data_IF_936588143626
#
_entry.id   IF_936588143626
#
_cell.length_a   1.000
_cell.length_b   1.000
_cell.length_c   1.000
_cell.angle_alpha   90.00
_cell.angle_beta   90.00
_cell.angle_gamma   90.00
#
_symmetry.space_group_name_H-M   'P 1'
#
loop_
_entity.id
_entity.type
_entity.pdbx_description
1 polymer ?
#
# COMPACT_ATOMS: atom_id res chain seq x y z
N UNK A 1 26.96 -4.32 -0.52
CA UNK A 1 25.91 -3.18 -1.05
C UNK A 1 24.42 -4.09 -0.76
N UNK A 2 23.40 -3.33 -0.13
CA UNK A 2 22.60 -3.63 -0.61
C UNK A 2 21.75 -3.95 -1.59
N UNK A 3 21.02 -4.77 -2.42
CA UNK A 3 20.58 -4.60 -3.55
C UNK A 3 19.11 -3.74 -3.87
N UNK A 4 18.83 -3.08 -4.24
CA UNK A 4 17.68 -1.64 -4.64
C UNK A 4 16.26 -1.86 -4.31
N UNK A 5 15.64 -3.12 -4.25
CA UNK A 5 14.71 -4.02 -4.04
C UNK A 5 14.40 -4.54 -2.33
N UNK A 6 15.65 -4.03 -1.25
CA UNK A 6 15.58 -4.24 0.08
C UNK A 6 15.55 -2.78 0.82
N UNK A 7 15.67 -1.78 -0.14
CA UNK A 7 15.65 -0.32 0.62
C UNK A 7 14.08 0.59 0.21
N UNK A 8 13.86 1.08 1.35
CA UNK A 8 12.79 1.44 1.91
C UNK A 8 12.29 2.76 0.65
N UNK A 9 10.93 3.10 0.56
CA UNK A 9 10.55 4.09 -0.09
C UNK A 9 11.11 5.35 -0.72
N UNK A 10 11.48 5.94 0.87
CA UNK A 10 11.95 7.67 1.01
C UNK A 10 13.35 7.33 0.71
N UNK A 11 14.00 6.15 1.29
CA UNK A 11 15.82 5.87 0.77
C UNK A 11 15.82 5.58 -1.06
N UNK A 12 14.95 5.00 -1.24
CA UNK A 12 14.82 5.30 -2.74
C UNK A 12 14.70 6.34 -3.82
N UNK A 13 14.20 7.91 -2.84
CA UNK A 13 13.36 8.65 -3.42
C UNK A 13 14.50 9.38 -3.25
N UNK A 14 15.62 9.27 -2.10
CA UNK A 14 16.60 10.01 -1.75
C UNK A 14 18.08 9.64 -2.85
N UNK A 15 17.77 8.49 -2.79
CA UNK A 15 19.31 8.24 -3.84
C UNK A 15 19.20 8.04 -5.27
N UNK A 16 18.18 8.69 -6.27
CA UNK A 16 17.28 9.02 -7.28
C UNK A 16 17.54 10.56 -7.36
N UNK A 17 16.93 11.26 -6.22
CA UNK A 17 16.94 12.57 -6.07
C UNK A 17 18.66 13.20 -6.10
N UNK A 18 19.72 12.49 -5.59
CA UNK A 18 20.74 12.40 -4.96
C UNK A 18 21.70 11.96 -6.62
N UNK A 19 21.53 11.32 -7.42
CA UNK A 19 21.78 10.75 -8.48
C UNK A 19 22.20 9.36 -8.32
N UNK A 20 22.48 9.06 -7.23
CA UNK A 20 23.42 7.67 -6.64
C UNK A 20 22.86 6.43 -7.62
N UNK A 21 21.80 6.06 -7.72
CA UNK A 21 20.88 5.51 -8.56
C UNK A 21 19.67 6.64 -9.44
N UNK A 22 19.21 5.60 -10.59
CA UNK A 22 18.51 6.06 -11.72
C UNK A 22 16.66 5.27 -11.24
N UNK A 23 15.90 6.38 -11.94
CA UNK A 23 14.62 5.50 -11.39
C UNK A 23 14.23 4.35 -11.87
N UNK A 24 14.62 4.37 -13.05
CA UNK A 24 14.60 2.99 -14.40
C UNK A 24 15.17 1.88 -13.77
N UNK A 25 16.50 2.14 -13.19
CA UNK A 25 17.35 1.07 -12.55
C UNK A 25 16.74 0.39 -10.77
N UNK A 26 16.34 1.47 -10.41
CA UNK A 26 14.95 0.93 -9.38
C UNK A 26 13.58 0.36 -9.70
N UNK A 27 13.25 0.70 -10.80
CA UNK A 27 11.99 -0.10 -11.73
C UNK A 27 12.51 -1.70 -11.80
N UNK A 28 13.62 -1.30 -12.83
CA UNK A 28 14.22 -2.77 -13.16
C UNK A 28 14.77 -3.65 -12.40
N UNK A 29 15.05 -3.28 -10.93
CA UNK A 29 15.14 -3.97 -9.61
C UNK A 29 14.06 -4.81 -9.22
N UNK A 30 12.92 -3.87 -9.48
CA UNK A 30 11.83 -4.74 -8.31
C UNK A 30 11.25 -5.33 -9.47
N UNK A 31 11.14 -5.19 -10.69
CA UNK A 31 10.67 -6.16 -11.71
C UNK A 31 11.29 -7.58 -11.89
N UNK A 32 12.72 -7.40 -11.99
CA UNK A 32 13.44 -8.99 -11.65
C UNK A 32 12.85 -9.62 -10.38
N UNK A 33 12.99 -8.61 -9.06
CA UNK A 33 12.48 -9.10 -8.22
C UNK A 33 10.73 -10.05 -8.03
N UNK A 34 9.96 -9.53 -8.47
CA UNK A 34 8.90 -9.90 -9.34
C UNK A 34 9.07 -11.34 -10.48
N UNK A 35 9.63 -10.94 -11.37
CA UNK A 35 10.15 -12.47 -11.63
C UNK A 35 10.69 -13.21 -11.07
N UNK A 36 11.65 -13.07 -10.13
CA UNK A 36 12.16 -14.53 -9.27
C UNK A 36 11.07 -14.99 -7.87
N UNK A 37 9.93 -14.00 -7.40
CA UNK A 37 9.27 -14.96 -6.56
C UNK A 37 8.06 -14.97 -6.26
N UNK A 38 7.28 -14.18 -7.38
CA UNK A 38 5.60 -14.22 -7.75
C UNK A 38 5.26 -15.23 -8.06
N UNK A 39 5.77 -15.97 -8.53
CA UNK A 39 5.52 -17.12 -9.55
C UNK A 39 5.32 -18.38 -7.83
N UNK A 40 5.03 -18.43 -7.21
CA UNK A 40 5.40 -18.84 -6.09
C UNK A 40 4.19 -18.33 -4.91
N UNK A 41 4.16 -16.98 -4.87
CA UNK A 41 3.27 -15.99 -3.60
C UNK A 41 2.13 -15.62 -4.44
N UNK A 42 2.02 -15.48 -5.85
CA UNK A 42 0.56 -15.08 -6.49
C UNK A 42 0.10 -13.66 -5.55
N UNK A 43 1.30 -12.82 -5.39
CA UNK A 43 0.45 -11.58 -4.76
C UNK A 43 0.36 -10.25 -6.27
N UNK A 44 1.48 -10.30 -7.17
CA UNK A 44 1.14 -9.00 -7.98
C UNK A 44 0.16 -9.95 -8.88
N UNK A 45 -0.88 -9.70 -9.60
CA UNK A 45 -1.62 -10.37 -10.15
C UNK A 45 -1.79 -9.45 -12.24
N UNK A 46 -1.35 -8.46 -11.90
CA UNK A 46 -1.00 -7.31 -13.45
C UNK A 46 0.24 -6.72 -12.92
N UNK A 47 0.97 -6.49 -14.17
CA UNK A 47 2.02 -5.59 -14.19
C UNK A 47 1.99 -4.83 -15.19
N UNK A 48 2.65 -3.63 -14.85
CA UNK A 48 2.63 -2.50 -15.89
C UNK A 48 4.08 -2.10 -16.41
N UNK A 49 4.91 -3.16 -16.56
CA UNK A 49 6.24 -2.64 -17.31
C UNK A 49 6.61 -2.10 -17.96
N UNK A 50 5.85 -1.66 -19.00
CA UNK A 50 5.99 -0.88 -19.95
C UNK A 50 5.45 0.98 -19.85
N UNK A 51 4.56 0.75 -19.16
CA UNK A 51 4.32 2.24 -18.40
C UNK A 51 5.29 2.79 -17.70
N UNK A 52 5.56 1.61 -16.77
CA UNK A 52 6.56 1.66 -15.16
C UNK A 52 7.99 2.18 -15.98
N UNK A 53 8.47 1.29 -16.55
CA UNK A 53 9.73 2.19 -17.49
C UNK A 53 9.63 3.12 -18.06
N UNK A 54 8.87 3.34 -18.65
CA UNK A 54 8.37 4.79 -19.77
C UNK A 54 8.57 6.18 -18.80
N UNK A 55 7.49 5.76 -17.35
CA UNK A 55 7.62 6.40 -16.25
C UNK A 55 8.93 6.82 -15.56
N UNK A 56 9.81 6.07 -15.42
CA UNK A 56 11.20 6.02 -14.97
C UNK A 56 11.80 6.81 -15.46
N UNK A 57 11.84 6.23 -17.23
CA UNK A 57 12.57 7.37 -17.37
C UNK A 57 12.30 8.51 -17.85
N UNK A 58 11.44 9.02 -17.83
CA UNK A 58 10.53 10.51 -17.68
C UNK A 58 10.83 10.67 -16.30
N UNK A 59 11.00 10.20 -15.03
CA UNK A 59 11.65 10.41 -13.63
C UNK A 59 13.16 10.97 -13.89
N UNK A 60 13.58 10.15 -14.35
CA UNK A 60 15.20 10.12 -14.51
C UNK A 60 15.56 11.89 -15.76
N UNK A 61 14.74 11.90 -16.64
CA UNK A 61 15.33 13.10 -17.23
C UNK A 61 14.83 14.31 -16.08
N UNK A 62 13.70 14.22 -15.39
CA UNK A 62 13.28 15.36 -14.49
C UNK A 62 14.55 15.67 -13.34
N UNK A 63 14.70 14.47 -13.19
CA UNK A 63 16.04 15.32 -12.19
C UNK A 63 17.47 15.38 -13.19
N UNK A 64 17.70 15.08 -14.37
CA UNK A 64 18.72 15.93 -14.90
C UNK A 64 18.41 16.93 -14.98
N UNK A 65 17.25 17.26 -15.38
CA UNK A 65 17.34 18.68 -15.43
C UNK A 65 17.03 20.10 -14.33
N UNK A 66 16.91 19.26 -13.34
CA UNK A 66 16.96 19.75 -12.08
C UNK A 66 15.62 20.32 -11.57
N UNK A 67 14.04 19.58 -12.21
CA UNK A 67 13.29 19.97 -11.91
C UNK A 67 12.72 19.88 -10.46
N UNK A 68 11.86 20.58 -10.38
CA UNK A 68 11.50 20.38 -8.58
C UNK A 68 10.69 18.97 -8.89
N UNK A 69 11.12 17.93 -7.75
CA UNK A 69 10.78 16.33 -7.79
C UNK A 69 9.56 16.26 -5.96
N UNK A 70 8.83 15.67 -6.15
CA UNK A 70 7.84 15.08 -5.10
C UNK A 70 8.97 14.13 -4.47
N UNK A 71 8.42 13.91 -3.27
CA UNK A 71 8.97 12.84 -1.87
C UNK A 71 8.91 11.70 -2.59
N UNK A 72 8.42 10.96 -3.30
CA UNK A 72 8.47 9.84 -3.70
C UNK A 72 9.16 9.57 -5.02
N UNK A 73 9.65 10.52 -5.99
CA UNK A 73 9.98 10.89 -7.07
C UNK A 73 10.93 9.55 -7.86
N UNK A 74 9.94 8.83 -8.72
CA UNK A 74 10.55 7.82 -9.84
C UNK A 74 10.38 6.44 -8.63
N UNK A 75 9.70 6.34 -7.35
CA UNK A 75 9.60 4.89 -6.74
C UNK A 75 8.60 4.68 -7.37
N UNK A 76 8.92 2.88 -7.73
CA UNK A 76 8.08 1.80 -7.87
C UNK A 76 6.77 1.73 -6.80
N UNK A 77 5.36 1.74 -7.09
CA UNK A 77 4.56 1.36 -5.69
C UNK A 77 3.33 0.33 -6.42
N UNK A 78 2.83 -0.59 -5.82
CA UNK A 78 2.25 -1.54 -5.86
C UNK A 78 0.92 -1.24 -5.74
N UNK A 79 -0.53 -0.92 -6.38
CA UNK A 79 -2.16 -0.80 -5.85
C UNK A 79 -3.03 -1.96 -5.47
N UNK A 80 -3.62 -2.29 -4.83
CA UNK A 80 -4.51 -3.31 -4.56
C UNK A 80 -6.00 -3.12 -5.67
N UNK A 81 -5.91 -3.88 -5.87
CA UNK A 81 -6.81 -4.18 -7.41
C UNK A 81 -8.09 -4.10 -7.24
N UNK A 82 -8.85 -3.31 -6.29
CA UNK A 82 -9.79 -2.64 -5.97
C UNK A 82 -9.89 -1.25 -5.83
N UNK A 83 -8.79 -0.65 -6.13
CA UNK A 83 -8.47 0.79 -5.80
C UNK A 83 -8.41 1.56 -7.41
N UNK A 84 -9.08 2.12 -7.94
CA UNK A 84 -9.11 2.64 -9.40
C UNK A 84 -7.44 3.00 -9.56
N UNK A 85 -7.14 2.50 -10.41
CA UNK A 85 -5.81 2.91 -11.16
C UNK A 85 -5.89 2.75 -13.17
N UNK A 86 -6.45 4.23 -13.46
CA UNK A 86 -6.22 4.46 -14.40
C UNK A 86 -5.69 4.00 -15.73
N UNK A 87 -6.28 2.88 -16.87
CA UNK A 87 -6.26 2.16 -17.70
C UNK A 87 -5.67 0.67 -17.68
N UNK A 88 -6.40 0.50 -16.15
CA UNK A 88 -6.29 -0.82 -15.95
C UNK A 88 -7.82 -1.54 -14.78
N UNK A 89 -8.10 -2.34 -14.83
CA UNK A 89 -9.32 -3.28 -14.21
C UNK A 89 -8.94 -2.94 -12.82
N UNK A 90 -10.18 -2.72 -12.51
CA UNK A 90 -10.20 -2.48 -10.78
C UNK A 90 -11.08 -4.10 -10.60
N UNK A 91 -11.00 -5.32 -10.83
CA UNK A 91 -11.49 -6.39 -10.93
C UNK A 91 -12.38 -6.92 -9.52
N UNK A 92 -12.07 -5.72 -8.15
CA UNK A 92 -12.46 -6.52 -6.99
C UNK A 92 -12.56 -8.24 -6.58
N UNK A 93 -11.57 -8.68 -7.47
CA UNK A 93 -11.06 -10.01 -7.46
C UNK A 93 -11.88 -10.84 -8.38
N UNK A 94 -13.02 -10.61 -8.87
CA UNK A 94 -14.28 -11.00 -9.52
C UNK A 94 -13.98 -11.16 -11.13
N UNK A 95 -14.39 -12.49 -11.90
CA UNK A 95 -13.86 -12.42 -12.84
C UNK A 95 -15.33 -11.81 -14.10
N UNK A 96 -16.41 -11.37 -12.77
CA UNK A 96 -17.37 -10.43 -13.78
C UNK A 96 -16.78 -8.73 -13.95
N UNK A 97 -15.87 -8.72 -13.55
CA UNK A 97 -15.19 -7.31 -13.57
C UNK A 97 -13.50 -7.36 -14.11
N UNK A 98 -13.52 -8.44 -14.74
CA UNK A 98 -11.83 -8.39 -14.72
C UNK A 98 -11.52 -7.52 -15.89
N UNK A 99 -12.76 -6.97 -16.90
CA UNK A 99 -12.16 -5.95 -18.12
C UNK A 99 -12.95 -4.41 -17.78
N UNK A 100 -13.27 -4.36 -16.49
CA UNK A 100 -13.30 -3.17 -15.47
C UNK A 100 -12.48 -2.32 -15.79
N UNK A 101 -11.76 -1.25 -16.86
CA UNK A 101 -11.13 -0.70 -17.32
C UNK A 101 -11.78 0.59 -16.44
N UNK A 102 -11.13 1.10 -15.36
CA UNK A 102 -10.68 2.48 -14.38
C UNK A 102 -10.71 3.55 -15.47
N UNK A 103 -11.05 4.46 -16.01
CA UNK A 103 -10.69 5.50 -17.20
C UNK A 103 -9.82 6.61 -15.95
N UNK A 104 -10.37 6.65 -14.32
CA UNK A 104 -9.25 7.47 -14.29
C UNK A 104 -8.58 7.50 -12.62
N UNK A 105 -7.58 7.68 -12.20
CA UNK A 105 -7.37 6.98 -10.82
C UNK A 105 -8.61 7.61 -9.58
N UNK A 106 -8.16 6.90 -8.58
CA UNK A 106 -8.79 7.16 -7.54
C UNK A 106 -7.89 8.14 -6.95
N UNK A 107 -8.55 8.79 -5.65
CA UNK A 107 -7.55 10.20 -5.06
C UNK A 107 -6.49 9.93 -4.50
N UNK A 108 -6.07 8.71 -3.90
CA UNK A 108 -4.84 8.28 -3.92
C UNK A 108 -4.13 7.83 -4.43
N UNK A 109 -4.40 7.32 -5.47
CA UNK A 109 -3.22 7.18 -6.72
C UNK A 109 -3.22 8.09 -7.19
N UNK A 110 -3.61 9.04 -7.53
CA UNK A 110 -3.78 10.53 -8.46
C UNK A 110 -2.93 11.54 -7.56
N UNK A 111 -2.86 11.40 -5.83
CA UNK A 111 -2.16 11.80 -5.29
C UNK A 111 -0.41 11.64 -5.36
N UNK A 112 -0.56 10.00 -5.53
CA UNK A 112 1.10 9.33 -4.90
C UNK A 112 1.61 10.09 -6.73
N UNK A 113 1.09 9.41 -7.36
CA UNK A 113 1.48 9.93 -8.55
C UNK A 113 1.95 11.06 -8.83
N UNK A 114 1.22 12.24 -8.26
CA UNK A 114 1.61 13.41 -8.23
C UNK A 114 3.15 13.94 -7.31
N UNK A 115 3.16 13.09 -6.35
CA UNK A 115 4.23 13.36 -5.57
C UNK A 115 5.23 12.31 -5.80
N UNK A 116 5.41 11.93 -7.35
CA UNK A 116 6.15 11.73 -8.62
C UNK A 116 6.32 10.22 -8.03
N UNK A 117 5.51 9.08 -7.64
CA UNK A 117 5.47 7.54 -7.17
C UNK A 117 4.89 7.10 -8.84
N UNK A 118 5.35 6.00 -8.92
CA UNK A 118 5.04 4.84 -10.06
C UNK A 118 4.30 3.67 -9.92
N UNK A 119 2.73 3.64 -9.71
CA UNK A 119 2.37 2.45 -9.92
C UNK A 119 2.80 1.71 -10.90
N UNK A 120 3.40 0.49 -10.72
CA UNK A 120 3.98 -0.59 -11.66
C UNK A 120 3.13 -1.73 -11.57
N UNK A 121 2.48 -2.13 -10.93
CA UNK A 121 1.62 -3.89 -10.46
C UNK A 121 0.38 -3.58 -9.97
N UNK A 122 -0.58 -4.09 -10.19
CA UNK A 122 -1.90 -4.23 -9.32
C UNK A 122 -1.83 -5.56 -8.21
N UNK A 123 -2.34 -5.94 -7.51
CA UNK A 123 -2.24 -6.64 -6.18
C UNK A 123 -3.40 -7.39 -5.96
N UNK A 124 -3.75 -8.85 -5.83
CA UNK A 124 -3.94 -9.53 -5.36
C UNK A 124 -5.38 -9.63 -3.92
N UNK A 125 -6.36 -9.30 -3.70
CA UNK A 125 -7.68 -9.50 -2.99
C UNK A 125 -8.75 -10.24 -3.04
N UNK A 126 -9.06 -11.03 -1.76
CA UNK A 126 -9.94 -11.72 -2.02
C UNK A 126 -11.62 -11.15 -2.42
N UNK A 127 -12.36 -11.87 -2.93
CA UNK A 127 -13.50 -11.21 -3.97
C UNK A 127 -14.06 -10.12 -2.74
N UNK A 128 -14.61 -9.28 -3.71
CA UNK A 128 -15.13 -7.57 -3.01
C UNK A 128 -14.27 -6.86 -1.50
N UNK A 129 -13.30 -7.81 -1.40
CA UNK A 129 -12.54 -7.23 -0.25
C UNK A 129 -13.25 -7.89 0.81
N UNK A 130 -13.53 -8.91 1.61
CA UNK A 130 -14.74 -9.49 2.43
C UNK A 130 -14.01 -10.40 3.14
N UNK A 131 -13.11 -11.16 3.07
CA UNK A 131 -12.56 -11.97 3.37
C UNK A 131 -10.85 -11.46 4.24
N UNK A 132 -10.26 -11.84 5.69
CA UNK A 132 -8.99 -11.93 6.01
C UNK A 132 -8.20 -12.75 5.62
N UNK A 133 -8.50 -13.29 4.61
CA UNK A 133 -7.60 -14.55 3.82
C UNK A 133 -8.05 -13.89 2.13
N UNK A 134 -6.57 -13.71 1.68
CA UNK A 134 -6.01 -13.71 -0.16
C UNK A 134 -6.73 -14.70 -0.75
N UNK A 135 -7.62 -14.89 -1.14
CA UNK A 135 -7.83 -15.73 -2.70
C UNK A 135 -9.11 -15.44 -2.81
N UNK A 136 -8.92 -15.11 -4.02
CA UNK A 136 -10.09 -14.67 -5.27
C UNK A 136 -10.26 -15.71 -6.27
N UNK A 137 -11.48 -15.83 -6.53
CA UNK A 137 -12.16 -16.29 -7.64
C UNK A 137 -11.20 -16.16 -9.21
N UNK A 138 -11.07 -14.67 -9.11
CA UNK A 138 -10.12 -14.69 -10.67
C UNK A 138 -8.85 -14.86 -10.56
N UNK A 139 -7.94 -14.65 -9.29
CA UNK A 139 -6.65 -15.41 -9.39
C UNK A 139 -6.09 -15.68 -8.22
N UNK A 140 -6.95 -16.52 -7.69
CA UNK A 140 -6.57 -17.50 -6.99
C UNK A 140 -6.09 -17.39 -5.58
N UNK A 141 -5.26 -17.80 -4.97
CA UNK A 141 -4.67 -17.37 -3.31
C UNK A 141 -3.12 -17.26 -3.37
N UNK A 142 -3.16 -15.66 -2.58
CA UNK A 142 -1.58 -15.30 -2.44
C UNK A 142 -1.25 -16.04 -0.72
N UNK A 143 -0.22 -16.05 -0.75
CA UNK A 143 1.13 -16.78 0.29
C UNK A 143 1.52 -15.83 0.71
N UNK A 144 1.63 -16.65 1.95
CA UNK A 144 2.67 -15.68 2.82
C UNK A 144 4.23 -16.03 2.39
N UNK A 145 5.05 -14.66 2.45
CA UNK A 145 6.43 -14.90 1.63
C UNK A 145 7.35 -15.73 2.67
N UNK A 146 6.54 -15.76 4.31
CA UNK A 146 7.62 -16.18 5.24
C UNK A 146 7.11 -18.10 5.36
N UNK A 147 6.18 -18.22 4.96
CA UNK A 147 5.54 -19.45 5.64
C UNK A 147 4.27 -19.97 4.54
N UNK A 148 4.37 -20.66 3.27
CA UNK A 148 3.56 -20.77 2.29
C UNK A 148 2.44 -21.64 3.00
N UNK A 149 2.32 -22.34 4.30
CA UNK A 149 1.18 -23.21 4.61
C UNK A 149 0.30 -21.89 5.76
N UNK A 150 0.85 -20.77 5.64
CA UNK A 150 -0.07 -19.42 6.42
C UNK A 150 -0.96 -18.73 5.49
N UNK A 151 -1.51 -17.86 6.29
CA UNK A 151 -2.45 -16.79 5.43
C UNK A 151 -1.26 -15.69 5.19
N UNK A 152 -1.32 -15.48 4.18
CA UNK A 152 -0.95 -13.79 3.74
C UNK A 152 -2.01 -12.42 4.50
N UNK A 153 -2.65 -12.96 5.44
CA UNK A 153 -3.81 -11.72 5.85
C UNK A 153 -5.02 -11.73 4.81
N UNK A 154 -5.56 -10.68 4.48
CA UNK A 154 -6.40 -9.97 4.03
C UNK A 154 -7.20 -8.67 4.63
N UNK A 155 -7.72 -8.37 3.96
CA UNK A 155 -8.29 -8.13 2.29
C UNK A 155 -7.14 -7.75 1.37
N UNK A 156 -6.14 -6.83 1.75
CA UNK A 156 -4.78 -6.44 1.00
C UNK A 156 -3.19 -7.58 1.37
N UNK A 157 -3.79 -8.95 1.41
CA UNK A 157 -2.68 -9.71 1.43
C UNK A 157 -1.53 -9.87 0.07
N UNK A 158 -1.94 -9.58 -1.12
CA UNK A 158 -1.38 -9.25 -2.01
C UNK A 158 -0.62 -8.47 -2.10
N UNK A 159 -0.82 -6.82 -1.22
CA UNK A 159 -0.17 -6.25 -0.93
C UNK A 159 1.27 -6.16 0.17
N UNK A 160 0.16 -6.86 1.45
CA UNK A 160 1.55 -7.34 2.22
C UNK A 160 2.39 -8.47 2.04
N UNK A 161 1.85 -8.99 0.84
CA UNK A 161 2.69 -10.27 0.60
C UNK A 161 4.15 -9.83 0.01
N UNK A 162 3.67 -9.10 -1.57
CA UNK A 162 4.36 -7.98 -2.36
C UNK A 162 5.66 -7.31 -1.53
N UNK A 163 5.09 -6.38 -0.76
CA UNK A 163 5.55 -5.51 0.06
C UNK A 163 6.93 -6.56 1.03
N UNK A 164 6.77 -7.70 1.49
CA UNK A 164 7.08 -8.13 2.49
C UNK A 164 8.31 -9.31 1.53
N UNK A 165 8.10 -9.16 0.78
CA UNK A 165 8.66 -10.52 -0.07
C UNK A 165 9.85 -9.49 -0.95
N UNK A 166 10.05 -7.90 -1.01
CA UNK A 166 10.98 -6.90 -1.62
C UNK A 166 10.19 -6.77 -3.15
N UNK A 167 9.09 -7.28 -3.55
CA UNK A 167 8.69 -6.70 -4.81
C UNK A 167 8.10 -5.66 -5.18
N UNK A 168 7.77 -4.68 -3.83
CA UNK A 168 7.37 -3.48 -3.87
C UNK A 168 7.87 -2.45 -2.28
N UNK A 169 8.52 -1.48 -2.77
CA UNK A 169 8.86 -1.00 -1.73
C UNK A 169 7.36 -0.26 -0.66
N UNK A 170 6.84 0.06 -1.58
CA UNK A 170 4.96 0.17 -0.90
C UNK A 170 4.07 -0.08 -1.72
N UNK A 171 3.11 0.07 -0.82
CA UNK A 171 1.39 -0.04 -1.93
C UNK A 171 0.64 0.41 -0.71
N UNK A 172 -0.58 1.06 -1.59
CA UNK A 172 -1.87 0.97 -1.38
C UNK A 172 -3.04 0.08 -1.32
N UNK A 173 -3.43 0.11 -0.18
CA UNK A 173 -4.49 -0.90 0.47
C UNK A 173 -5.75 -0.20 0.95
N UNK A 174 -6.47 -0.52 1.55
CA UNK A 174 -7.97 -0.74 2.09
C UNK A 174 -8.24 -1.37 3.42
N UNK A 175 -9.22 -0.42 4.74
CA UNK A 175 -9.26 -1.40 5.56
C UNK A 175 -10.88 -0.89 5.89
N UNK A 176 -11.69 -2.07 6.04
CA UNK A 176 -13.37 -1.48 6.88
C UNK A 176 -12.81 -2.53 7.85
N UNK A 177 -12.34 -3.77 8.77
CA UNK A 177 -12.15 -5.19 8.96
C UNK A 177 -10.84 -5.27 9.95
N UNK A 178 -10.01 -4.68 9.66
CA UNK A 178 -8.44 -5.12 9.95
C UNK A 178 -7.60 -5.45 8.01
N UNK A 179 -8.52 -5.13 7.15
CA UNK A 179 -7.57 -5.31 5.59
C UNK A 179 -6.31 -4.64 5.31
N UNK A 180 -5.69 -3.58 6.15
CA UNK A 180 -4.38 -2.79 5.76
C UNK A 180 -3.93 -3.63 7.23
N UNK A 181 -4.01 -3.79 8.95
CA UNK A 181 -3.54 -3.91 9.95
C UNK A 181 -3.52 -5.58 9.81
N UNK A 182 -4.27 -6.85 9.46
CA UNK A 182 -4.32 -7.73 9.44
C UNK A 182 -3.53 -8.05 8.43
N UNK A 183 -3.12 -7.97 7.22
CA UNK A 183 -2.04 -8.66 6.34
C UNK A 183 -0.43 -8.16 6.90
N UNK A 184 -0.62 -6.46 7.31
CA UNK A 184 0.82 -6.05 7.75
C UNK A 184 1.37 -6.72 9.09
N UNK A 185 0.53 -7.31 10.12
CA UNK A 185 0.48 -8.21 11.29
C UNK A 185 1.10 -9.97 10.15
N UNK A 186 0.32 -10.06 9.62
CA UNK A 186 0.50 -11.62 8.61
C UNK A 186 2.01 -11.68 8.10
N UNK A 187 2.41 -10.53 7.20
CA UNK A 187 3.66 -10.67 6.79
C UNK A 187 4.86 -9.74 7.54
N UNK A 188 4.69 -9.19 8.45
CA UNK A 188 5.76 -8.62 9.41
C UNK A 188 5.80 -7.56 8.65
N UNK A 189 5.18 -6.38 8.19
CA UNK A 189 5.30 -5.16 7.80
C UNK A 189 4.39 -3.87 8.25
N UNK A 190 4.58 -2.88 8.17
CA UNK A 190 3.93 -1.54 8.96
C UNK A 190 2.70 -1.05 7.85
N UNK A 191 1.47 -0.76 8.45
CA UNK A 191 0.66 -0.08 7.91
C UNK A 191 -0.13 0.73 8.80
N UNK A 192 -0.74 1.78 8.43
CA UNK A 192 -1.94 2.69 9.17
C UNK A 192 -3.34 2.36 9.07
N UNK A 193 -4.09 2.33 9.56
CA UNK A 193 -5.55 2.59 9.14
C UNK A 193 -5.99 3.82 9.78
N UNK A 194 -6.01 4.71 8.70
CA UNK A 194 -6.27 6.31 9.03
C UNK A 194 -8.23 5.98 9.50
N UNK A 195 -8.29 7.27 9.99
CA UNK A 195 -9.71 7.63 10.52
C UNK A 195 -9.99 7.94 9.40
N UNK A 196 -11.78 7.84 9.25
CA UNK A 196 -12.84 8.14 8.07
C UNK A 196 -12.76 9.26 8.08
N UNK A 197 -12.63 9.61 7.14
CA UNK A 197 -12.50 11.04 6.08
C UNK A 197 -11.00 11.09 5.89
N UNK A 198 -9.89 11.38 6.46
CA UNK A 198 -8.65 11.60 6.77
C UNK A 198 -8.21 11.10 5.37
N UNK A 199 -8.27 10.06 4.56
CA UNK A 199 -7.77 9.78 3.24
C UNK A 199 -9.33 9.50 2.23
N UNK A 200 -9.30 10.47 1.58
CA UNK A 200 -10.76 10.77 0.67
C UNK A 200 -10.70 9.14 -0.50
N UNK A 201 -11.81 8.81 -0.35
CA UNK A 201 -11.82 7.31 -1.16
C UNK A 201 -12.90 7.86 -2.82
N UNK A 202 -12.72 7.59 -3.38
CA UNK A 202 -13.73 7.40 -4.73
C UNK A 202 -13.52 6.07 -5.54
N UNK A 203 -14.60 5.91 -5.88
CA UNK A 203 -14.20 5.27 -7.49
C UNK A 203 -15.36 5.22 -8.31
N UNK A 204 -14.61 4.74 -9.41
CA UNK A 204 -15.73 4.82 -10.93
C UNK A 204 -16.26 3.52 -11.38
N UNK A 205 -15.69 2.71 -10.92
CA UNK A 205 -16.19 1.04 -11.17
C UNK A 205 -17.13 0.59 -10.20
N UNK A 206 -18.07 0.17 -10.64
CA UNK A 206 -19.45 -0.60 -9.37
C UNK A 206 -18.65 -1.56 -8.91
N UNK A 207 -19.29 -2.05 -7.56
CA UNK A 207 -20.27 -0.76 -7.30
C UNK A 207 -19.86 0.34 -6.57
N UNK A 208 -20.78 1.21 -7.14
CA UNK A 208 -20.17 2.69 -6.62
C UNK A 208 -21.23 3.15 -5.36
N UNK A 209 -22.30 2.89 -5.44
CA UNK A 209 -23.07 2.70 -4.42
C UNK A 209 -22.81 1.71 -3.22
N UNK A 210 -22.17 2.59 -2.29
CA UNK A 210 -21.50 1.33 -0.73
C UNK A 210 -22.79 1.18 -0.03
N UNK A 211 -22.33 0.56 0.94
CA UNK A 211 -22.98 -0.03 1.70
C UNK A 211 -23.23 1.17 3.07
N UNK A 212 -23.62 1.76 3.74
CA UNK A 212 -23.56 2.16 5.15
C UNK A 212 -22.32 1.43 5.88
N UNK A 213 -22.02 0.50 6.05
CA UNK A 213 -21.25 0.37 6.46
C UNK A 213 -19.55 0.54 6.37
N UNK A 214 -19.46 0.38 4.49
CA UNK A 214 -18.38 0.66 4.14
C UNK A 214 -18.48 2.00 4.12
N UNK A 215 -18.99 2.90 3.89
CA UNK A 215 -19.12 4.72 4.20
C UNK A 215 -18.59 5.15 5.57
N UNK A 216 -18.81 4.54 6.80
CA UNK A 216 -18.29 4.93 7.84
C UNK A 216 -17.21 4.44 8.34
N UNK A 217 -16.93 3.10 7.30
CA UNK A 217 -15.75 2.14 8.25
C UNK A 217 -14.55 1.96 7.43
N UNK A 218 -15.04 2.26 6.05
CA UNK A 218 -13.84 2.00 5.07
C UNK A 218 -12.72 2.75 5.03
N UNK A 219 -11.58 2.51 4.55
CA UNK A 219 -10.99 3.75 4.05
C UNK A 219 -9.59 3.38 3.28
N UNK A 220 -8.88 4.19 3.16
CA UNK A 220 -7.73 3.51 2.26
C UNK A 220 -6.22 3.89 3.14
N UNK A 221 -5.66 3.48 2.55
CA UNK A 221 -4.19 4.05 3.45
C UNK A 221 -2.89 2.69 2.76
N UNK A 222 -1.79 3.34 3.08
CA UNK A 222 -0.47 2.66 2.92
C UNK A 222 0.16 1.69 3.31
N UNK A 223 1.23 0.81 2.78
CA UNK A 223 1.71 -0.37 3.54
C UNK A 223 3.04 -0.20 2.96
N UNK A 224 3.86 0.00 4.08
CA UNK A 224 5.56 -0.44 3.72
C UNK A 224 6.45 -1.07 4.23
N UNK A 225 7.57 -1.03 4.21
CA UNK A 225 8.33 -2.02 5.09
C UNK A 225 8.63 -1.45 6.39
N UNK A 226 8.45 -0.10 6.67
CA UNK A 226 9.16 0.62 7.33
C UNK A 226 7.94 1.59 7.52
N UNK A 227 7.80 2.42 8.99
CA UNK A 227 6.75 2.85 9.50
C UNK A 227 6.92 4.79 8.71
N UNK A 228 8.42 5.06 8.48
CA UNK A 228 8.35 6.27 7.66
C UNK A 228 8.30 6.15 6.68
N UNK A 229 8.48 5.39 5.85
CA UNK A 229 7.06 5.36 4.85
C UNK A 229 5.95 4.92 4.50
N UNK A 230 5.50 4.66 5.52
CA UNK A 230 4.15 4.18 5.74
C UNK A 230 3.65 6.01 5.87
N UNK A 231 4.14 6.69 7.08
CA UNK A 231 3.86 7.86 7.71
C UNK A 231 4.21 8.99 5.99
N UNK A 232 5.25 9.14 5.58
CA UNK A 232 5.43 9.64 4.81
C UNK A 232 4.21 9.76 3.68
N UNK A 233 3.88 8.54 3.36
CA UNK A 233 2.96 8.19 1.90
C UNK A 233 1.39 8.28 2.82
N UNK A 234 1.11 8.53 4.17
CA UNK A 234 -0.04 9.08 5.00
C UNK A 234 -0.47 10.69 4.59
N UNK A 235 0.86 11.60 4.53
CA UNK A 235 0.51 12.65 4.95
C UNK A 235 0.56 13.15 3.05
N UNK A 236 1.22 11.81 2.17
CA UNK A 236 0.50 12.66 0.89
C UNK A 236 -0.39 12.47 0.51
N UNK A 237 -1.38 11.28 1.23
CA UNK A 237 -2.76 10.86 0.15
C UNK A 237 -3.61 11.76 1.12
N UNK A 238 -3.39 11.95 2.54
CA UNK A 238 -4.35 12.84 2.85
C UNK A 238 -4.92 14.32 2.75
N UNK A 239 -6.10 14.18 3.42
CA UNK A 239 -6.93 15.64 2.91
C UNK A 239 -8.03 15.61 2.08
N UNK A 240 -8.83 17.10 1.90
CA UNK A 240 -10.21 16.22 1.13
C UNK A 240 -9.87 16.07 0.03
N UNK A 241 -10.92 15.89 -1.15
CA UNK A 241 -10.91 15.56 -2.06
C UNK A 241 -12.51 16.17 -2.64
N UNK A 242 -12.77 16.75 -3.63
CA UNK A 242 -14.09 17.33 -4.14
C UNK A 242 -14.95 15.82 -4.72
N UNK A 243 -13.98 14.97 -4.73
CA UNK A 243 -14.85 13.34 -5.16
C UNK A 243 -14.99 12.37 -3.89
N UNK A 244 -14.42 13.07 -2.89
CA UNK A 244 -15.39 12.50 -1.40
C UNK A 244 -15.73 13.65 -0.62
N UNK A 245 -17.34 13.79 -0.61
CA UNK A 245 -17.77 14.77 0.49
C UNK A 245 -17.60 14.89 2.19
N UNK A 246 -17.15 13.15 2.30
CA UNK A 246 -16.85 12.73 3.36
C UNK A 246 -15.02 13.15 3.80
N UNK A 247 -14.37 13.08 3.43
CA UNK A 247 -12.96 13.92 2.92
C UNK A 247 -12.56 15.01 4.03
N UNK A 248 -11.96 15.62 5.04
CA UNK A 248 -12.14 16.74 5.51
C UNK A 248 -10.30 16.88 5.08
N UNK A 249 -10.08 17.77 6.34
CA UNK A 249 -8.68 18.73 6.10
C UNK A 249 -8.10 17.93 7.27
N UNK A 250 -6.56 18.06 7.06
CA UNK A 250 -5.65 16.94 8.26
C UNK A 250 -4.67 18.00 8.44
N UNK A 251 -4.37 17.88 9.46
CA UNK A 251 -3.41 18.60 10.12
C UNK A 251 -1.95 17.42 10.91
N UNK A 252 -1.31 18.09 10.09
CA UNK A 252 0.09 17.02 11.04
C UNK A 252 0.64 17.87 11.63
N UNK A 253 0.86 17.43 13.01
CA UNK A 253 1.24 18.33 14.09
C UNK A 253 2.67 17.39 14.55
N UNK A 254 3.43 18.06 14.72
CA UNK A 254 4.74 17.66 15.10
C UNK A 254 4.80 17.98 17.12
N UNK A 255 5.70 16.88 17.37
CA UNK A 255 5.89 17.19 18.85
C UNK A 255 6.54 17.67 19.45
N UNK A 256 6.39 18.80 20.16
CA UNK A 256 7.24 19.64 20.94
C UNK A 256 8.66 19.40 21.42
N UNK A 257 10.12 19.84 21.76
CA UNK A 257 10.55 19.44 22.35
C UNK A 257 10.33 18.99 23.43
N UNK A 258 10.36 17.66 24.25
CA UNK A 258 10.06 17.65 25.70
C UNK A 258 8.65 16.93 26.07
N UNK A 259 7.92 17.54 24.57
CA UNK A 259 6.49 17.05 25.23
C UNK A 259 6.35 15.09 25.06
N UNK A 260 5.85 14.74 26.01
CA UNK A 260 5.54 13.43 26.65
C UNK A 260 4.51 13.10 25.94
N UNK A 261 4.03 11.85 25.48
CA UNK A 261 2.80 11.40 25.23
C UNK A 261 2.30 9.96 26.36
N UNK A 262 1.33 10.32 26.97
CA UNK A 262 0.81 8.80 27.59
C UNK A 262 0.38 7.96 26.66
N UNK A 263 0.85 6.83 27.00
CA UNK A 263 0.48 5.94 26.04
C UNK A 263 -0.64 4.79 26.20
N UNK A 264 -1.77 4.69 25.76
CA UNK A 264 -2.30 3.30 27.03
C UNK A 264 -2.02 1.53 26.31
N UNK A 265 -1.78 0.87 27.18
CA UNK A 265 -1.46 -0.46 26.92
C UNK A 265 -2.26 -1.39 27.42
N UNK A 266 -3.10 -2.33 26.15
CA UNK A 266 -4.16 -3.01 26.54
C UNK A 266 -3.84 -4.09 25.87
N UNK A 267 -2.97 -5.32 26.72
CA UNK A 267 -2.13 -6.25 25.87
C UNK A 267 -3.44 -7.74 25.75
N UNK A 268 -4.53 -7.38 26.41
CA UNK A 268 -5.43 -8.89 26.53
C UNK A 268 -6.89 -7.77 26.86
N UNK A 269 -7.17 -7.58 25.51
CA UNK A 269 -8.48 -6.93 25.74
C UNK A 269 -9.66 -7.65 26.02
N UNK A 270 -11.23 -7.41 26.46
CA UNK A 270 -11.96 -7.71 27.29
C UNK A 270 -12.69 -8.52 26.02
N UNK A 271 -13.44 -9.47 26.23
CA UNK A 271 -14.04 -10.12 25.64
C UNK A 271 -13.72 -11.63 24.51
N UNK A 272 -12.41 -11.41 25.33
CA UNK A 272 -11.46 -12.57 24.48
C UNK A 272 -10.26 -13.58 24.66
N UNK A 273 -9.57 -14.52 24.14
CA UNK A 273 -8.34 -14.78 24.93
C UNK A 273 -7.38 -14.24 24.14
N UNK A 274 -6.40 -13.68 24.42
CA UNK A 274 -5.05 -13.21 23.50
C UNK A 274 -3.74 -14.43 23.80
N UNK A 275 -3.45 -14.49 22.51
CA UNK A 275 -2.25 -15.86 22.63
C UNK A 275 -1.36 -14.94 23.80
N UNK A 276 -0.57 -15.43 24.13
CA UNK A 276 0.16 -15.40 25.22
C UNK A 276 1.91 -14.50 24.26
N UNK A 277 2.01 -15.22 23.62
CA UNK A 277 2.96 -14.61 22.67
C UNK A 277 2.82 -12.97 22.06
N UNK A 278 1.43 -13.19 21.65
CA UNK A 278 1.02 -12.04 20.92
C UNK A 278 1.03 -10.91 22.60
N UNK A 279 0.33 -11.16 23.72
CA UNK A 279 0.28 -10.33 24.61
C UNK A 279 1.82 -9.70 25.15
N UNK A 280 2.93 -10.92 25.42
CA UNK A 280 4.02 -10.62 25.54
C UNK A 280 4.37 -9.33 24.57
N UNK A 281 4.32 -9.63 23.20
CA UNK A 281 5.07 -8.70 21.82
C UNK A 281 4.39 -7.55 22.30
N UNK A 282 3.06 -7.14 22.86
CA UNK A 282 2.58 -5.57 23.07
C UNK A 282 2.84 -5.24 24.60
N UNK A 283 3.21 -5.96 25.36
CA UNK A 283 3.65 -5.67 26.70
C UNK A 283 5.42 -4.85 26.47
N UNK A 284 6.40 -6.12 25.26
CA UNK A 284 7.88 -5.73 25.09
C UNK A 284 7.82 -4.33 24.29
N UNK A 285 6.92 -3.62 23.04
CA UNK A 285 6.60 -3.01 22.30
C UNK A 285 6.03 -1.55 23.42
N UNK A 286 5.93 -1.50 24.45
CA UNK A 286 5.56 -1.14 25.21
C UNK A 286 6.31 -0.40 26.28
N UNK A 287 7.61 -1.29 26.79
CA UNK A 287 8.83 -0.77 27.20
C UNK A 287 10.00 -0.29 26.46
N UNK A 288 9.49 -0.11 25.12
CA UNK A 288 10.55 0.93 24.06
C UNK A 288 10.19 2.39 24.03
#
# INVERSE_FOLDING_TARGET
>A
MSELWQLGALELADKIRSGETTSRSVVEAHLARVDAVNGDLNAIVRRLDDEALAAADAADEAVARGAEIGPFHGVPITVKENIDCAGTPTTQGLPALAEAIAPIDAPTVERMRAAGAIPFARTNLPDLGLRVHTHSTLHGLTRNPHHPGRTAGGSSGGEASAIASGMSPLGLGNDIGGSLRNPAHCCGIASIKPTVGAVPMATVIPPQDQLLSSQQMLVEGPLARRVADVRAAFEVVAGPSPRDPRSVPVTFTELGDGERLTVGVLAEPPGGATHPEIAAAVRAAADH
#
